data_IF_089518177781
#
_entry.id   IF_089518177781
#
_cell.length_a   1.000
_cell.length_b   1.000
_cell.length_c   1.000
_cell.angle_alpha   90.00
_cell.angle_beta   90.00
_cell.angle_gamma   90.00
#
_symmetry.space_group_name_H-M   'P 1'
#
loop_
_entity.id
_entity.type
_entity.pdbx_description
1 polymer ?
#
# COMPACT_ATOMS: atom_id res chain seq x y z
N UNK A 1 7.70 -19.60 -30.90
CA UNK A 1 7.78 -20.36 -29.81
C UNK A 1 6.68 -20.52 -28.80
N UNK A 2 6.19 -21.97 -28.53
CA UNK A 2 4.86 -22.32 -28.10
C UNK A 2 5.42 -22.16 -26.70
N UNK A 3 4.96 -21.14 -25.80
CA UNK A 3 5.45 -21.03 -24.41
C UNK A 3 4.12 -21.33 -23.65
N UNK A 4 4.37 -21.96 -22.45
CA UNK A 4 2.94 -22.23 -21.80
C UNK A 4 2.41 -20.79 -20.92
N UNK A 5 1.49 -20.16 -21.20
CA UNK A 5 0.86 -18.83 -20.13
C UNK A 5 1.48 -19.45 -19.06
N UNK A 6 0.86 -20.71 -18.39
CA UNK A 6 0.71 -21.20 -16.98
C UNK A 6 2.08 -20.90 -16.11
N UNK A 7 2.90 -20.66 -17.16
CA UNK A 7 4.48 -20.55 -16.45
C UNK A 7 5.08 -19.15 -16.78
N UNK A 8 4.68 -18.51 -17.40
CA UNK A 8 4.71 -16.96 -18.08
C UNK A 8 4.20 -15.94 -16.81
N UNK A 9 5.27 -15.51 -15.68
CA UNK A 9 5.02 -15.02 -14.20
C UNK A 9 4.03 -13.74 -14.74
N UNK A 10 4.22 -12.90 -16.27
CA UNK A 10 3.39 -11.63 -16.10
C UNK A 10 1.71 -11.93 -16.28
N UNK A 11 1.56 -13.05 -16.85
CA UNK A 11 0.10 -13.60 -18.00
C UNK A 11 -1.10 -13.91 -16.33
N UNK A 12 -1.84 -13.07 -17.08
CA UNK A 12 -3.39 -13.65 -15.75
C UNK A 12 -3.37 -14.94 -15.21
N UNK A 13 -3.39 -15.66 -16.38
CA UNK A 13 -3.16 -17.35 -16.17
C UNK A 13 -2.61 -18.14 -14.64
N UNK A 14 -0.88 -17.42 -15.07
CA UNK A 14 -0.11 -17.22 -14.18
C UNK A 14 -0.01 -16.59 -12.55
N UNK A 15 -0.27 -15.50 -12.43
CA UNK A 15 -1.27 -15.09 -11.38
C UNK A 15 -2.38 -15.74 -11.06
N UNK A 16 -2.96 -16.01 -11.43
CA UNK A 16 -4.48 -16.70 -11.22
C UNK A 16 -3.87 -17.92 -10.12
N UNK A 17 -3.49 -19.19 -10.79
CA UNK A 17 -3.02 -20.30 -10.54
C UNK A 17 -1.96 -20.46 -9.05
N UNK A 18 -0.97 -19.08 -9.19
CA UNK A 18 -0.40 -19.15 -8.15
C UNK A 18 -1.24 -18.41 -7.03
N UNK A 19 -2.56 -17.96 -6.64
CA UNK A 19 -3.18 -17.36 -5.60
C UNK A 19 -2.36 -15.47 -5.99
N UNK A 20 -1.76 -15.22 -6.73
CA UNK A 20 -1.71 -13.23 -6.83
C UNK A 20 -2.62 -12.78 -7.59
N UNK A 21 -4.05 -13.20 -7.09
CA UNK A 21 -5.47 -12.76 -7.71
C UNK A 21 -6.49 -13.54 -6.77
N UNK A 22 -7.39 -12.77 -6.84
CA UNK A 22 -8.92 -13.24 -6.39
C UNK A 22 -9.47 -13.92 -7.49
N UNK A 23 -9.24 -15.72 -7.18
CA UNK A 23 -9.94 -16.22 -8.27
C UNK A 23 -11.57 -16.98 -7.75
N UNK A 24 -11.36 -17.34 -6.72
CA UNK A 24 -12.47 -18.07 -5.75
C UNK A 24 -13.56 -16.58 -4.77
N UNK A 25 -14.52 -15.99 -5.55
CA UNK A 25 -15.10 -15.13 -4.96
C UNK A 25 -16.24 -16.01 -5.08
N UNK A 26 -16.79 -16.37 -3.42
CA UNK A 26 -17.57 -17.03 -3.23
C UNK A 26 -19.40 -16.15 -4.27
N UNK A 27 -19.04 -14.88 -4.59
CA UNK A 27 -20.20 -14.98 -5.36
C UNK A 27 -20.10 -15.20 -6.71
N UNK A 28 -20.25 -16.71 -7.01
CA UNK A 28 -20.73 -17.47 -8.24
C UNK A 28 -21.71 -15.72 -9.46
N UNK A 29 -22.48 -15.44 -8.48
CA UNK A 29 -23.22 -14.13 -9.09
C UNK A 29 -22.14 -13.45 -10.19
N UNK A 30 -21.40 -12.84 -9.80
CA UNK A 30 -20.11 -12.23 -10.79
C UNK A 30 -19.76 -12.71 -11.99
N UNK A 31 -19.26 -13.99 -11.75
CA UNK A 31 -19.23 -14.62 -13.12
C UNK A 31 -20.14 -15.59 -13.99
N UNK A 32 -21.76 -15.25 -13.30
CA UNK A 32 -22.90 -15.65 -14.22
C UNK A 32 -22.89 -14.02 -14.77
N UNK A 33 -22.37 -12.40 -14.44
CA UNK A 33 -22.92 -12.09 -15.60
C UNK A 33 -21.45 -11.88 -16.49
N UNK A 34 -20.96 -12.33 -17.00
CA UNK A 34 -19.63 -12.65 -17.54
C UNK A 34 -20.02 -14.09 -18.38
N UNK A 35 -21.07 -14.60 -18.29
CA UNK A 35 -21.06 -15.77 -18.66
C UNK A 35 -21.65 -15.36 -20.46
N UNK A 36 -20.69 -16.29 -21.22
CA UNK A 36 -21.60 -16.15 -21.99
C UNK A 36 -23.13 -16.67 -22.97
N UNK A 37 -24.48 -16.28 -23.37
CA UNK A 37 -25.20 -16.52 -22.99
C UNK A 37 -25.48 -16.81 -24.63
N UNK A 38 -25.78 -18.14 -25.15
CA UNK A 38 -26.40 -18.95 -26.68
C UNK A 38 -27.54 -18.67 -26.96
N UNK A 39 -28.58 -17.83 -25.92
CA UNK A 39 -29.79 -17.63 -26.36
C UNK A 39 -29.86 -15.93 -26.20
N UNK A 40 -30.31 -15.10 -27.61
CA UNK A 40 -30.70 -13.77 -27.57
C UNK A 40 -31.83 -13.60 -26.74
N UNK A 41 -32.59 -12.43 -25.93
CA UNK A 41 -33.87 -12.56 -25.14
C UNK A 41 -33.79 -11.09 -26.42
N UNK A 42 -35.31 -10.50 -26.44
CA UNK A 42 -36.17 -9.74 -27.04
C UNK A 42 -35.89 -8.45 -25.94
N UNK A 43 -35.34 -7.29 -26.87
CA UNK A 43 -34.95 -6.10 -26.51
C UNK A 43 -36.35 -6.16 -25.48
N UNK A 44 -35.54 -5.48 -24.33
CA UNK A 44 -36.78 -4.45 -23.04
C UNK A 44 -36.01 -3.72 -22.59
N UNK A 45 -36.25 -2.32 -22.89
CA UNK A 45 -35.90 -0.87 -22.19
C UNK A 45 -35.66 -0.99 -20.80
N UNK A 46 -36.59 -1.64 -19.89
CA UNK A 46 -36.35 -1.96 -18.79
C UNK A 46 -35.36 -2.74 -18.06
N UNK A 47 -35.23 -4.04 -18.82
CA UNK A 47 -33.78 -5.03 -18.42
C UNK A 47 -32.73 -4.51 -18.71
N UNK A 48 -32.46 -3.50 -19.76
CA UNK A 48 -31.37 -2.89 -20.13
C UNK A 48 -30.97 -1.86 -19.47
N UNK A 49 -31.79 -0.87 -19.21
CA UNK A 49 -31.74 -0.28 -17.89
C UNK A 49 -31.32 -0.76 -16.60
N UNK A 50 -31.54 -1.98 -16.10
CA UNK A 50 -31.31 -2.48 -14.72
C UNK A 50 -30.28 -2.96 -15.41
N UNK A 51 -29.41 -3.79 -16.18
CA UNK A 51 -28.71 -4.54 -15.92
C UNK A 51 -27.59 -3.60 -16.55
N UNK A 52 -27.19 -2.48 -16.56
CA UNK A 52 -26.50 -1.46 -16.75
C UNK A 52 -26.34 -0.81 -15.47
N UNK A 53 -27.10 -0.33 -14.74
CA UNK A 53 -26.91 -0.01 -13.32
C UNK A 53 -26.34 -1.18 -12.45
N UNK A 54 -26.40 -2.43 -12.41
CA UNK A 54 -26.16 -3.76 -11.76
C UNK A 54 -24.49 -3.53 -12.51
N UNK A 55 -24.63 -3.71 -13.53
CA UNK A 55 -22.67 -4.11 -14.20
C UNK A 55 -22.10 -2.95 -13.26
N UNK A 56 -22.76 -1.63 -12.89
CA UNK A 56 -21.40 -0.78 -12.60
C UNK A 56 -21.53 -1.14 -10.83
N UNK A 57 -22.65 -1.31 -10.55
CA UNK A 57 -22.33 -1.93 -9.33
C UNK A 57 -21.40 -3.14 -8.76
N UNK A 58 -21.35 -4.15 -9.93
CA UNK A 58 -20.77 -5.53 -9.92
C UNK A 58 -19.33 -4.82 -9.87
N UNK A 59 -18.78 -4.10 -10.96
CA UNK A 59 -17.61 -3.97 -10.83
C UNK A 59 -17.12 -2.99 -9.52
N UNK A 60 -17.66 -1.98 -9.11
CA UNK A 60 -17.15 -1.63 -7.86
C UNK A 60 -17.18 -2.71 -7.01
N UNK A 61 -17.91 -3.82 -6.48
CA UNK A 61 -17.83 -4.58 -5.45
C UNK A 61 -16.38 -5.44 -5.93
N UNK A 62 -16.19 -5.92 -7.15
CA UNK A 62 -15.10 -6.91 -7.88
C UNK A 62 -13.57 -5.44 -7.32
N UNK A 63 -13.69 -4.58 -7.47
CA UNK A 63 -12.46 -3.80 -7.33
C UNK A 63 -12.10 -3.79 -5.44
N UNK A 64 -13.59 -3.16 -5.65
CA UNK A 64 -13.18 -3.75 -3.89
C UNK A 64 -12.68 -4.59 -3.15
N UNK A 65 -13.28 -5.42 -3.28
CA UNK A 65 -12.62 -7.39 -2.96
C UNK A 65 -11.18 -7.50 -3.49
N UNK A 66 -10.75 -6.85 -4.85
CA UNK A 66 -9.38 -7.28 -5.46
C UNK A 66 -8.64 -6.70 -4.28
N UNK A 67 -8.79 -5.21 -4.39
CA UNK A 67 -7.89 -4.57 -3.47
C UNK A 67 -7.98 -4.87 -1.89
N UNK A 68 -8.75 -5.47 -1.57
CA UNK A 68 -8.94 -6.07 -0.36
C UNK A 68 -7.84 -7.31 0.12
N UNK A 69 -7.73 -8.22 -0.98
CA UNK A 69 -7.54 -9.22 -1.26
C UNK A 69 -5.84 -9.17 -1.63
N UNK A 70 -5.39 -8.05 -2.06
CA UNK A 70 -4.00 -7.20 -2.51
C UNK A 70 -3.58 -6.74 -1.38
N UNK A 71 -4.49 -5.99 -0.51
CA UNK A 71 -3.74 -5.25 0.96
C UNK A 71 -3.36 -7.24 1.74
N UNK A 72 -4.49 -8.08 1.85
CA UNK A 72 -3.87 -9.01 2.72
C UNK A 72 -3.04 -9.94 2.16
N UNK A 73 -2.91 -9.74 0.85
CA UNK A 73 -1.65 -10.50 0.50
C UNK A 73 -0.39 -10.06 0.82
N UNK A 74 -0.50 -9.02 0.39
CA UNK A 74 0.95 -8.31 0.52
C UNK A 74 1.14 -7.57 2.13
N UNK A 75 0.15 -7.73 2.55
CA UNK A 75 0.59 -7.38 4.38
C UNK A 75 0.63 -8.15 5.11
N UNK A 76 0.81 -9.59 4.44
CA UNK A 76 1.97 -11.09 4.54
C UNK A 76 2.76 -10.06 5.76
N UNK A 77 2.04 -10.80 7.35
CA UNK A 77 2.82 -10.80 8.65
C UNK A 77 4.40 -11.07 8.42
N UNK A 78 4.63 -12.02 7.88
CA UNK A 78 5.84 -13.38 8.01
C UNK A 78 6.93 -12.68 6.82
N UNK A 79 6.26 -11.41 6.03
CA UNK A 79 7.00 -11.22 4.81
C UNK A 79 8.04 -9.20 5.90
N UNK A 80 6.76 -8.73 6.85
CA UNK A 80 7.40 -7.88 7.62
C UNK A 80 8.43 -8.32 8.45
N UNK A 81 8.17 -9.17 9.44
CA UNK A 81 8.44 -9.59 10.10
C UNK A 81 9.77 -10.21 9.61
N UNK A 82 9.90 -10.58 8.56
CA UNK A 82 11.40 -11.24 7.80
C UNK A 82 11.76 -10.06 7.96
N UNK A 83 11.24 -9.06 7.02
CA UNK A 83 12.16 -8.02 6.86
C UNK A 83 13.16 -6.81 8.31
N UNK A 84 12.21 -6.51 9.06
CA UNK A 84 12.46 -6.18 10.27
C UNK A 84 13.66 -6.90 11.03
N UNK A 85 13.59 -8.68 11.29
CA UNK A 85 14.77 -9.60 11.50
C UNK A 85 16.06 -9.08 10.59
N UNK A 86 15.89 -9.02 9.50
CA UNK A 86 16.96 -8.34 7.98
C UNK A 86 17.27 -6.85 8.93
N UNK A 87 16.54 -6.17 8.96
CA UNK A 87 16.84 -4.55 9.27
C UNK A 87 18.03 -5.02 10.64
N UNK A 88 17.42 -5.35 11.18
CA UNK A 88 18.34 -5.28 12.73
C UNK A 88 19.38 -6.09 12.54
N UNK A 89 19.73 -7.13 11.56
CA UNK A 89 20.91 -8.17 11.40
C UNK A 89 22.31 -6.73 10.30
N UNK A 90 21.37 -6.01 9.78
CA UNK A 90 21.78 -5.25 8.54
C UNK A 90 22.34 -3.80 9.52
N UNK A 91 21.26 -3.39 10.53
CA UNK A 91 22.43 -2.55 12.30
C UNK A 91 23.40 -3.17 12.51
N UNK A 92 23.06 -4.06 13.04
CA UNK A 92 23.95 -4.82 14.04
C UNK A 92 25.41 -5.19 13.14
N UNK A 93 25.21 -5.27 11.87
CA UNK A 93 26.78 -5.32 10.85
C UNK A 93 27.18 -4.18 10.66
N UNK A 94 26.09 -3.08 10.56
CA UNK A 94 26.70 -1.46 9.70
C UNK A 94 26.62 -0.73 10.94
N UNK A 95 27.25 -1.08 12.00
CA UNK A 95 26.89 -0.32 13.54
C UNK A 95 27.71 1.13 13.30
N UNK A 96 29.15 0.65 12.91
CA UNK A 96 30.24 1.75 12.51
C UNK A 96 29.80 2.42 11.27
N UNK A 97 28.94 2.49 10.63
CA UNK A 97 28.29 3.43 9.74
C UNK A 97 27.36 4.56 10.41
N UNK A 98 26.71 3.98 11.54
CA UNK A 98 25.91 5.18 12.24
C UNK A 98 26.33 5.71 13.90
N UNK A 99 27.68 5.30 13.82
CA UNK A 99 28.35 5.42 15.28
C UNK A 99 28.26 6.95 15.78
N UNK A 100 28.43 7.71 14.64
CA UNK A 100 28.28 9.42 14.96
C UNK A 100 27.00 10.10 15.52
N UNK A 101 25.56 9.21 14.76
CA UNK A 101 24.55 9.51 14.82
C UNK A 101 24.02 9.10 16.09
N UNK A 102 24.64 7.59 16.48
CA UNK A 102 24.20 6.85 17.69
C UNK A 102 24.77 8.18 19.34
N UNK A 103 26.17 8.74 19.10
CA UNK A 103 26.55 9.30 19.58
C UNK A 103 25.94 10.44 20.23
N UNK A 104 25.20 11.16 19.27
CA UNK A 104 24.74 12.70 18.76
C UNK A 104 23.35 12.42 19.72
N UNK A 105 22.63 11.46 19.88
CA UNK A 105 21.31 10.86 20.13
C UNK A 105 21.44 10.68 21.97
N UNK A 106 22.56 9.86 22.17
CA UNK A 106 22.91 9.56 23.28
C UNK A 106 23.60 10.81 24.45
N UNK A 107 24.04 11.55 23.74
CA UNK A 107 24.16 13.25 24.59
C UNK A 107 23.20 13.65 24.44
N UNK A 108 22.03 13.43 24.29
CA UNK A 108 20.75 14.33 24.00
C UNK A 108 20.41 15.73 23.41
N UNK A 109 21.59 15.69 21.97
CA UNK A 109 21.48 17.02 21.71
C UNK A 109 20.55 16.83 20.27
N UNK A 110 19.48 17.84 20.33
CA UNK A 110 18.25 17.87 19.53
C UNK A 110 18.87 17.58 17.67
N UNK A 111 18.64 16.30 17.66
CA UNK A 111 18.35 16.07 16.36
C UNK A 111 18.10 17.10 15.36
N UNK A 112 19.43 18.03 14.72
CA UNK A 112 18.69 19.56 14.38
C UNK A 112 18.35 18.56 13.13
N UNK A 113 16.93 19.45 12.86
CA UNK A 113 15.94 19.05 11.48
C UNK A 113 16.99 19.51 10.47
N UNK A 114 17.90 18.61 9.64
CA UNK A 114 18.33 18.65 8.59
C UNK A 114 17.42 18.99 7.83
N UNK A 115 17.28 20.66 7.51
CA UNK A 115 16.71 20.86 6.46
C UNK A 115 17.04 20.08 4.87
N UNK A 116 16.13 19.84 5.13
CA UNK A 116 16.02 19.08 3.53
C UNK A 116 15.59 19.81 2.06
N UNK A 117 17.19 20.24 2.02
CA UNK A 117 16.88 21.21 0.80
C UNK A 117 16.13 21.08 -0.09
N UNK A 118 14.92 21.22 -0.15
CA UNK A 118 13.95 20.99 -0.86
C UNK A 118 14.13 22.64 -2.10
N UNK A 119 14.06 22.34 -3.40
CA UNK A 119 14.24 23.38 -3.84
C UNK A 119 13.67 24.40 -3.69
N UNK A 120 13.29 25.59 -3.35
CA UNK A 120 12.42 26.72 -3.34
C UNK A 120 11.40 26.83 -4.36
N UNK A 121 10.38 26.46 -3.83
CA UNK A 121 9.00 26.47 -4.92
C UNK A 121 8.74 28.21 -4.14
N UNK A 122 8.94 29.60 -5.34
CA UNK A 122 8.02 30.84 -4.81
C UNK A 122 6.86 30.65 -4.01
N UNK A 123 6.30 30.86 -3.22
CA UNK A 123 5.06 31.31 -2.19
C UNK A 123 5.73 32.01 -1.16
N UNK A 124 4.85 32.96 -0.96
CA UNK A 124 5.08 34.04 0.40
C UNK A 124 4.93 33.33 1.83
N UNK A 125 6.19 33.62 2.46
CA UNK A 125 6.66 32.45 3.44
C UNK A 125 5.66 33.10 4.73
N UNK A 126 4.86 32.64 5.12
CA UNK A 126 4.77 32.25 6.65
C UNK A 126 5.86 31.73 7.42
N UNK A 127 6.22 33.15 8.30
CA UNK A 127 6.85 32.43 9.32
C UNK A 127 6.84 31.26 10.62
N UNK A 128 7.10 30.57 9.96
CA UNK A 128 7.17 29.22 10.58
C UNK A 128 7.17 28.71 11.74
N UNK A 129 6.82 29.10 13.16
CA UNK A 129 7.22 28.68 14.53
C UNK A 129 8.24 27.50 14.37
N UNK A 130 9.28 27.52 15.08
CA UNK A 130 9.76 26.56 15.21
C UNK A 130 9.55 25.80 16.24
N UNK A 131 9.12 24.32 15.56
CA UNK A 131 8.78 23.55 16.85
C UNK A 131 9.85 22.90 17.25
N UNK A 132 10.27 22.58 18.47
CA UNK A 132 10.93 22.05 19.66
C UNK A 132 10.40 20.35 19.35
N UNK A 133 10.44 19.22 19.24
CA UNK A 133 10.25 18.05 19.36
C UNK A 133 11.15 16.95 20.24
N UNK A 134 11.20 17.22 21.53
CA UNK A 134 11.96 16.07 22.29
C UNK A 134 10.85 14.79 21.73
N UNK A 135 12.05 13.34 21.70
CA UNK A 135 12.15 12.23 21.88
C UNK A 135 11.71 11.61 23.56
N UNK A 136 11.09 11.14 24.14
CA UNK A 136 11.07 9.91 25.19
C UNK A 136 11.59 9.22 25.05
N UNK A 137 12.42 8.39 26.21
CA UNK A 137 12.83 7.01 26.42
C UNK A 137 11.72 6.03 25.71
N UNK A 138 10.75 6.07 25.62
CA UNK A 138 9.49 5.18 25.32
C UNK A 138 9.73 5.36 23.73
N UNK A 139 10.02 6.00 23.23
CA UNK A 139 9.53 6.39 21.75
C UNK A 139 8.73 7.15 20.95
N UNK A 140 7.94 8.10 22.48
CA UNK A 140 6.83 8.85 22.24
C UNK A 140 7.53 10.37 21.85
N UNK A 141 6.87 11.19 21.14
CA UNK A 141 7.53 12.60 20.71
C UNK A 141 6.67 13.53 21.48
N UNK A 142 6.98 14.53 22.40
CA UNK A 142 6.47 15.69 23.44
C UNK A 142 7.11 16.72 22.35
N UNK A 143 5.81 17.53 22.14
CA UNK A 143 5.87 18.94 21.63
C UNK A 143 5.75 19.86 22.10
N UNK A 144 7.16 20.81 22.52
CA UNK A 144 7.24 21.87 23.58
C UNK A 144 6.76 22.85 22.58
N UNK A 145 5.52 23.66 22.47
CA UNK A 145 5.47 24.57 22.76
C UNK A 145 5.98 25.86 23.22
N UNK A 146 6.78 26.85 22.59
CA UNK A 146 7.14 27.84 23.33
C UNK A 146 6.25 28.69 23.22
N UNK A 147 5.57 29.41 24.20
CA UNK A 147 4.45 30.45 24.30
C UNK A 147 5.47 31.03 25.20
N UNK A 148 5.31 32.60 24.69
CA UNK A 148 5.84 33.90 25.34
C UNK A 148 4.45 34.39 25.94
#
# INVERSE_FOLDING_TARGET
MKRQPRKLKWTKTHRATRGKEMIVDSSLVLSQFAKKRNAPVKYDRNLVNATVKAMERVEEIRQRREHQFTKSRLAGKLARDRKREEDRKVVAEGEHLIRKELREREEGQPLAAESTKMSRLHGEERLRQQKKTRLLVDGTTQEEMDVD
#
